data_IF_639594265553
#
_entry.id   IF_639594265553
#
_cell.length_a   1.000
_cell.length_b   1.000
_cell.length_c   1.000
_cell.angle_alpha   90.00
_cell.angle_beta   90.00
_cell.angle_gamma   90.00
#
_symmetry.space_group_name_H-M   'P 1'
#
loop_
_entity.id
_entity.type
_entity.pdbx_description
1 polymer ?
#
# COMPACT_ATOMS: atom_id res chain seq x y z
N UNK A 1 -47.67 -14.80 48.06
CA UNK A 1 -47.62 -13.23 47.30
C UNK A 1 -45.47 -12.45 47.86
N UNK A 2 -45.30 -12.94 46.60
CA UNK A 2 -45.18 -11.83 45.06
C UNK A 2 -44.41 -10.95 45.56
N UNK A 3 -43.00 -10.47 45.90
CA UNK A 3 -42.12 -9.43 45.04
C UNK A 3 -41.00 -10.16 44.25
N UNK A 4 -41.30 -10.02 43.54
CA UNK A 4 -39.73 -10.80 42.28
C UNK A 4 -39.51 -9.57 42.33
N UNK A 5 -37.80 -9.77 42.82
CA UNK A 5 -36.83 -8.71 42.42
C UNK A 5 -36.43 -8.53 41.25
N UNK A 6 -37.41 -7.18 40.32
CA UNK A 6 -36.71 -6.50 39.22
C UNK A 6 -35.16 -6.00 39.70
N UNK A 7 -34.39 -6.76 39.04
CA UNK A 7 -32.71 -6.65 39.26
C UNK A 7 -31.85 -7.12 38.45
N UNK A 8 -32.84 -7.86 37.44
CA UNK A 8 -32.18 -8.59 36.21
C UNK A 8 -32.03 -7.68 34.92
N UNK A 9 -32.34 -6.22 35.00
CA UNK A 9 -32.78 -5.61 33.95
C UNK A 9 -31.69 -4.55 33.55
N UNK A 10 -30.48 -4.27 34.12
CA UNK A 10 -29.42 -3.48 34.17
C UNK A 10 -27.73 -3.87 33.93
N UNK A 11 -27.31 -3.55 33.55
CA UNK A 11 -25.83 -4.20 33.14
C UNK A 11 -25.62 -4.88 31.98
N UNK A 12 -24.57 -4.42 30.91
CA UNK A 12 -24.19 -4.92 30.07
C UNK A 12 -25.12 -4.88 28.26
N UNK A 13 -25.34 -3.37 28.09
CA UNK A 13 -24.93 -3.10 26.99
C UNK A 13 -23.51 -2.43 27.02
N UNK A 14 -22.33 -3.32 26.92
CA UNK A 14 -21.19 -2.61 26.83
C UNK A 14 -21.12 -2.52 25.47
N UNK A 15 -21.06 -1.10 24.95
CA UNK A 15 -21.18 -0.36 23.49
C UNK A 15 -19.49 -0.39 24.00
N UNK A 16 -18.81 -1.90 22.88
CA UNK A 16 -17.31 -1.96 22.24
C UNK A 16 -17.45 -1.08 21.44
N UNK A 17 -17.08 0.56 21.56
CA UNK A 17 -16.43 1.19 20.90
C UNK A 17 -15.09 0.94 20.52
N UNK A 18 -15.18 -0.33 19.53
CA UNK A 18 -13.80 -0.46 18.96
C UNK A 18 -12.72 0.82 18.44
N UNK A 19 -11.47 0.99 19.47
CA UNK A 19 -10.88 1.81 19.44
C UNK A 19 -10.45 1.68 17.85
N UNK A 20 -10.63 2.73 16.91
CA UNK A 20 -10.16 2.96 15.59
C UNK A 20 -8.89 2.97 15.96
N UNK A 21 -7.62 2.28 15.92
CA UNK A 21 -6.55 2.83 16.39
C UNK A 21 -5.86 3.63 15.06
N UNK A 22 -5.65 4.49 15.22
CA UNK A 22 -5.41 5.67 13.94
C UNK A 22 -3.77 5.07 13.94
N UNK A 23 -3.74 4.34 13.09
CA UNK A 23 -2.26 3.88 12.28
C UNK A 23 -1.63 5.56 11.85
N UNK A 24 -1.12 5.77 12.07
CA UNK A 24 0.01 6.51 12.21
C UNK A 24 0.65 6.30 10.82
N UNK A 25 0.39 7.25 9.50
CA UNK A 25 0.87 6.77 8.47
C UNK A 25 2.83 6.32 8.41
N UNK A 26 3.05 5.64 8.47
CA UNK A 26 4.61 5.48 8.25
C UNK A 26 5.46 6.54 7.57
N UNK A 27 6.72 6.49 8.02
CA UNK A 27 7.35 7.44 7.48
C UNK A 27 7.32 7.08 6.06
N UNK A 28 7.64 8.28 5.52
CA UNK A 28 8.60 8.60 3.92
C UNK A 28 9.68 8.10 3.88
N UNK A 29 10.53 8.61 4.98
CA UNK A 29 11.74 8.24 4.86
C UNK A 29 12.60 7.93 6.13
N UNK A 30 13.18 7.02 6.32
CA UNK A 30 14.31 6.88 7.37
C UNK A 30 15.76 6.51 7.29
N UNK A 31 16.31 6.67 8.47
CA UNK A 31 18.01 6.06 8.57
C UNK A 31 17.51 4.46 9.49
N UNK A 32 17.73 3.30 8.29
CA UNK A 32 17.87 2.49 9.10
C UNK A 32 19.08 2.11 10.25
N UNK A 33 18.59 1.95 11.58
CA UNK A 33 19.70 1.89 12.37
C UNK A 33 20.71 0.95 12.45
N UNK A 34 20.57 -0.16 11.69
CA UNK A 34 21.56 -1.12 11.72
C UNK A 34 22.64 -0.91 10.52
N UNK A 35 22.49 -0.66 9.33
CA UNK A 35 23.02 0.09 8.55
C UNK A 35 23.72 1.13 8.32
N UNK A 36 23.22 2.53 8.55
CA UNK A 36 22.89 3.70 8.62
C UNK A 36 22.22 3.85 7.00
N UNK A 37 21.59 3.15 6.19
CA UNK A 37 21.08 3.53 5.24
C UNK A 37 19.77 4.24 5.09
N UNK A 38 19.81 5.27 4.12
CA UNK A 38 18.80 6.20 4.44
C UNK A 38 17.41 5.50 3.34
N UNK A 39 16.14 5.02 3.88
CA UNK A 39 15.37 4.03 3.22
C UNK A 39 14.41 5.46 3.30
N UNK A 40 13.97 5.03 1.68
CA UNK A 40 12.68 5.74 1.41
C UNK A 40 11.16 5.20 1.07
N UNK A 41 9.98 5.30 1.74
CA UNK A 41 8.83 4.90 0.91
C UNK A 41 8.63 5.29 -0.61
N UNK A 42 8.32 4.76 -1.60
CA UNK A 42 7.74 5.28 -2.61
C UNK A 42 6.51 5.59 -2.93
N UNK A 43 5.74 4.70 -2.21
CA UNK A 43 4.03 4.58 -2.36
C UNK A 43 3.35 4.49 -0.61
N UNK A 44 2.37 5.50 -0.70
CA UNK A 44 1.55 5.07 0.70
C UNK A 44 0.64 4.06 0.37
N UNK A 45 -0.07 3.46 -0.90
CA UNK A 45 -1.46 3.33 -0.95
C UNK A 45 -1.07 1.53 -1.15
N UNK A 46 -1.55 1.50 0.26
CA UNK A 46 -1.78 -0.27 0.43
C UNK A 46 -1.97 -1.26 -0.19
N UNK A 47 -1.39 -2.22 -0.21
CA UNK A 47 -1.59 -3.63 -1.57
C UNK A 47 -0.97 -3.12 -2.29
N UNK A 48 0.32 -2.06 -2.61
CA UNK A 48 1.24 -1.70 -4.00
C UNK A 48 2.17 -2.72 -3.65
N UNK A 49 3.08 -3.48 -4.95
CA UNK A 49 3.91 -4.50 -4.66
C UNK A 49 5.06 -3.95 -5.81
N UNK A 50 6.37 -4.19 -5.97
CA UNK A 50 7.17 -4.33 -6.80
C UNK A 50 6.71 -5.82 -7.93
N UNK A 51 7.52 -5.46 -8.99
CA UNK A 51 7.69 -6.52 -9.58
C UNK A 51 8.26 -8.30 -9.11
N UNK A 52 8.83 -8.90 -9.71
CA UNK A 52 9.69 -10.19 -8.88
C UNK A 52 11.23 -9.67 -9.41
N UNK A 53 12.51 -9.95 -8.95
CA UNK A 53 13.49 -9.25 -9.05
C UNK A 53 13.77 -9.79 -10.27
N UNK A 54 13.41 -10.72 -10.80
CA UNK A 54 14.47 -11.10 -12.19
C UNK A 54 13.36 -10.62 -13.80
N UNK A 55 11.76 -9.52 -13.32
CA UNK A 55 11.39 -8.97 -13.61
C UNK A 55 11.88 -7.69 -13.78
N UNK A 56 12.25 -6.68 -14.99
CA UNK A 56 12.36 -5.38 -15.45
C UNK A 56 11.42 -4.40 -14.59
N UNK A 57 11.15 -3.68 -13.59
CA UNK A 57 10.21 -2.73 -13.42
C UNK A 57 10.89 -1.21 -13.97
N UNK A 58 11.86 -0.83 -14.22
CA UNK A 58 12.46 0.29 -14.94
C UNK A 58 11.91 0.53 -16.29
N UNK A 59 11.57 1.61 -16.81
CA UNK A 59 11.59 2.75 -17.89
C UNK A 59 12.98 2.50 -18.83
N UNK A 60 13.00 2.31 -20.04
CA UNK A 60 14.33 2.26 -20.64
C UNK A 60 15.44 3.55 -20.36
N UNK A 61 14.55 4.20 -20.27
CA UNK A 61 15.37 5.80 -19.37
C UNK A 61 15.67 6.04 -17.85
N UNK A 62 15.10 4.98 -17.19
CA UNK A 62 15.62 4.95 -15.54
C UNK A 62 14.76 5.38 -14.98
N UNK A 63 13.81 6.55 -15.72
CA UNK A 63 13.07 7.42 -14.91
C UNK A 63 12.04 7.51 -14.34
N UNK A 64 11.41 5.97 -14.81
CA UNK A 64 9.84 5.17 -13.84
C UNK A 64 10.01 4.12 -13.43
N UNK A 65 9.04 4.00 -12.65
CA UNK A 65 9.10 2.71 -11.85
C UNK A 65 7.69 2.25 -11.94
N UNK A 66 7.68 0.85 -12.83
CA UNK A 66 6.11 0.08 -12.78
C UNK A 66 5.97 -0.93 -11.92
N UNK A 67 4.73 -0.56 -10.88
CA UNK A 67 4.42 -1.32 -10.15
C UNK A 67 2.91 -1.78 -10.23
N UNK A 68 2.74 -2.89 -9.28
CA UNK A 68 1.26 -3.44 -8.90
C UNK A 68 0.61 -2.43 -8.07
N UNK A 69 -1.09 -2.02 -7.91
CA UNK A 69 -1.53 -1.40 -7.23
C UNK A 69 -2.81 -2.65 -6.69
N UNK A 70 -3.60 -2.23 -6.09
CA UNK A 70 -5.13 -3.44 -5.57
C UNK A 70 -5.85 -3.09 -7.08
N UNK A 71 -6.01 -1.63 -7.65
CA UNK A 71 -6.90 -1.84 -9.08
C UNK A 71 -6.73 -2.02 -10.26
N UNK A 72 -5.14 -2.23 -10.26
CA UNK A 72 -3.85 -2.62 -11.46
C UNK A 72 -2.94 -2.12 -11.53
N UNK A 73 -2.38 -1.67 -12.84
CA UNK A 73 -0.98 -1.30 -13.02
C UNK A 73 -0.80 0.22 -12.65
N UNK A 74 0.50 0.82 -12.02
CA UNK A 74 0.63 2.17 -11.77
C UNK A 74 2.33 2.34 -12.29
N UNK A 75 2.49 3.73 -12.62
CA UNK A 75 4.13 3.91 -12.77
C UNK A 75 4.21 4.94 -12.01
N UNK A 76 5.11 5.14 -11.51
CA UNK A 76 6.00 6.04 -10.22
C UNK A 76 7.19 6.80 -10.70
N UNK A 77 7.23 8.41 -10.98
CA UNK A 77 8.20 9.06 -11.59
C UNK A 77 9.13 9.15 -10.28
N UNK A 78 10.34 8.55 -10.75
CA UNK A 78 11.38 8.41 -9.39
C UNK A 78 11.89 9.94 -9.52
N UNK A 79 11.80 11.17 -9.94
CA UNK A 79 12.32 12.23 -9.67
C UNK A 79 11.16 13.21 -9.05
N UNK A 80 10.21 13.22 -9.54
CA UNK A 80 8.98 13.61 -8.38
C UNK A 80 8.42 13.22 -7.83
N UNK A 81 8.39 11.47 -7.74
CA UNK A 81 7.73 10.45 -6.68
C UNK A 81 5.96 10.54 -7.07
N UNK A 82 5.84 11.06 -8.03
CA UNK A 82 4.10 11.07 -8.88
C UNK A 82 3.95 9.98 -9.27
N UNK A 83 2.80 9.23 -8.75
CA UNK A 83 2.23 8.51 -9.51
C UNK A 83 1.06 8.44 -10.84
N UNK A 84 0.65 7.26 -11.86
CA UNK A 84 -0.10 7.73 -12.37
C UNK A 84 -0.68 6.68 -12.47
N UNK A 85 -1.76 5.73 -13.11
CA UNK A 85 -2.73 4.71 -13.64
C UNK A 85 -2.10 4.74 -14.84
N UNK A 86 -1.66 2.80 -15.05
CA UNK A 86 -1.35 2.53 -16.91
C UNK A 86 -2.39 1.65 -17.43
N UNK A 87 -3.02 0.86 -16.07
CA UNK A 87 -4.12 -0.30 -16.30
C UNK A 87 -4.96 -0.44 -15.16
N UNK A 88 -6.26 -0.78 -15.76
CA UNK A 88 -6.99 -1.09 -14.61
C UNK A 88 -7.69 -2.87 -14.71
N UNK A 89 -7.94 -2.74 -13.42
CA UNK A 89 -8.58 -4.12 -13.51
C UNK A 89 -7.37 -5.49 -13.14
N UNK A 90 -7.97 -6.38 -13.65
CA UNK A 90 -6.99 -7.92 -13.22
C UNK A 90 -6.20 -7.98 -14.83
N UNK A 91 -5.09 -7.56 -14.40
CA UNK A 91 -3.95 -7.33 -15.32
C UNK A 91 -2.64 -7.90 -14.52
N UNK A 92 -1.82 -8.02 -14.72
CA UNK A 92 -0.32 -8.54 -14.53
C UNK A 92 0.73 -8.19 -15.16
N UNK A 93 1.66 -7.32 -14.55
CA UNK A 93 3.11 -6.74 -15.73
C UNK A 93 4.05 -8.28 -15.99
N UNK A 94 4.21 -8.23 -17.09
CA UNK A 94 5.08 -9.13 -17.75
C UNK A 94 6.55 -8.18 -17.22
N UNK A 95 7.35 -7.41 -17.50
CA UNK A 95 8.62 -6.39 -18.16
C UNK A 95 8.07 -5.11 -18.50
N UNK A 96 8.81 -4.22 -18.01
CA UNK A 96 8.71 -2.98 -18.39
C UNK A 96 10.20 -3.01 -19.64
N UNK A 97 9.77 -2.54 -20.84
CA UNK A 97 10.60 -2.56 -22.03
C UNK A 97 11.92 -1.68 -21.64
N UNK A 98 12.96 -2.66 -21.95
CA UNK A 98 14.39 -2.15 -21.45
C UNK A 98 14.97 -1.24 -22.60
N UNK A 99 14.28 -0.96 -23.83
CA UNK A 99 14.77 -0.37 -25.18
C UNK A 99 13.49 0.77 -25.34
N UNK A 100 12.79 0.46 -24.60
CA UNK A 100 11.16 1.73 -25.45
C UNK A 100 10.85 2.02 -23.74
N UNK A 101 9.95 2.63 -24.21
CA UNK A 101 9.16 3.06 -22.41
C UNK A 101 7.36 2.76 -22.35
N UNK A 102 7.67 1.20 -22.89
CA UNK A 102 6.47 0.64 -22.95
C UNK A 102 6.56 -0.70 -21.68
N UNK A 103 4.95 -1.02 -21.50
CA UNK A 103 4.76 -1.77 -20.54
C UNK A 103 3.95 -3.21 -21.34
N UNK A 104 4.61 -4.24 -20.73
CA UNK A 104 4.20 -5.67 -21.67
C UNK A 104 3.22 -6.06 -20.23
N UNK A 105 2.05 -6.69 -20.58
CA UNK A 105 1.04 -7.38 -19.73
C UNK A 105 0.78 -8.57 -20.72
#
# INVERSE_FOLDING_TARGET
MVVSSACCAAILAALRVGAVSRREEPPSSWVDPDTGHRVVRLTSEPGSASLCFSQNAYTADGRRLVYTTPDGISVLDLATRGTRRVAEGRVRIVEAGRKTPQVYM
#
